data_IF_956645316568
#
_entry.id   IF_956645316568
#
_cell.length_a   1.000
_cell.length_b   1.000
_cell.length_c   1.000
_cell.angle_alpha   90.00
_cell.angle_beta   90.00
_cell.angle_gamma   90.00
#
_symmetry.space_group_name_H-M   'P 1'
#
loop_
_entity.id
_entity.type
_entity.pdbx_description
1 polymer ?
#
# COMPACT_ATOMS: atom_id res chain seq x y z
N UNK A 1 22.93 15.82 -4.99
CA UNK A 1 22.54 16.24 -3.58
C UNK A 1 21.32 15.57 -2.68
N UNK A 2 21.34 15.18 -1.92
CA UNK A 2 20.12 14.63 -1.24
C UNK A 2 19.20 15.38 -0.89
N UNK A 3 18.08 15.72 -1.67
CA UNK A 3 17.38 16.95 -1.19
C UNK A 3 16.57 16.48 0.55
N UNK A 4 17.20 17.09 2.14
CA UNK A 4 16.94 16.61 2.78
C UNK A 4 15.41 16.83 3.11
N UNK A 5 14.98 15.92 3.19
CA UNK A 5 13.30 16.15 3.52
C UNK A 5 13.42 16.74 5.19
N UNK A 6 13.39 18.13 5.50
CA UNK A 6 12.63 18.80 6.64
C UNK A 6 11.67 18.87 7.49
N UNK A 7 11.06 17.91 8.56
CA UNK A 7 10.30 17.49 9.05
C UNK A 7 9.97 19.08 9.67
N UNK A 8 8.70 19.63 9.53
CA UNK A 8 8.67 21.14 10.47
C UNK A 8 8.68 20.46 12.16
N UNK A 9 7.89 18.94 12.45
CA UNK A 9 7.97 19.13 13.53
C UNK A 9 9.05 17.88 14.42
N UNK A 10 9.47 17.64 15.30
CA UNK A 10 10.10 17.07 16.06
C UNK A 10 9.44 16.14 16.20
N UNK A 11 10.14 14.52 15.64
CA UNK A 11 9.80 12.93 15.36
C UNK A 11 10.40 12.14 16.56
N UNK A 12 9.33 11.71 17.71
CA UNK A 12 10.55 10.59 18.23
C UNK A 12 10.38 9.28 17.36
N UNK A 13 11.25 8.12 17.03
CA UNK A 13 11.31 7.29 16.28
C UNK A 13 11.84 6.00 17.27
N UNK A 14 11.45 5.12 16.96
CA UNK A 14 11.46 4.09 17.80
C UNK A 14 11.74 2.62 16.59
N UNK A 15 12.55 1.93 17.58
CA UNK A 15 12.88 0.80 16.74
C UNK A 15 11.87 -0.65 17.41
N UNK A 16 11.08 -1.27 17.30
CA UNK A 16 10.57 -2.49 17.94
C UNK A 16 10.80 -3.73 17.13
N UNK A 17 10.68 -4.89 17.87
CA UNK A 17 10.81 -6.19 17.16
C UNK A 17 9.02 -6.67 17.64
N UNK A 18 8.17 -6.95 16.98
CA UNK A 18 6.40 -7.08 16.98
C UNK A 18 6.58 -8.80 16.34
N UNK A 19 6.24 -9.67 17.14
CA UNK A 19 6.26 -11.55 16.91
C UNK A 19 7.13 -11.75 15.70
N UNK A 20 8.21 -10.83 16.29
CA UNK A 20 9.00 -11.65 15.45
C UNK A 20 9.86 -10.50 13.84
N UNK A 21 9.22 -9.57 14.17
CA UNK A 21 8.96 -8.75 12.89
C UNK A 21 10.12 -7.36 13.40
N UNK A 22 10.80 -7.04 12.07
CA UNK A 22 11.08 -5.81 12.63
C UNK A 22 10.44 -4.40 12.33
N UNK A 23 10.02 -3.62 13.61
CA UNK A 23 9.06 -2.88 13.15
C UNK A 23 9.41 -1.13 13.32
N UNK A 24 9.66 -0.09 12.67
CA UNK A 24 10.06 1.10 13.04
C UNK A 24 9.02 2.24 13.04
N UNK A 25 8.87 2.62 14.91
CA UNK A 25 7.38 3.97 15.13
C UNK A 25 8.00 5.13 14.50
N UNK A 26 6.98 6.38 14.33
CA UNK A 26 7.14 7.40 13.66
C UNK A 26 6.13 8.56 14.65
N UNK A 27 6.33 8.77 15.18
CA UNK A 27 5.17 10.08 15.86
C UNK A 27 5.55 11.40 15.93
N UNK A 28 5.37 12.34 16.33
CA UNK A 28 5.59 13.40 16.45
C UNK A 28 5.64 13.63 18.22
N UNK A 29 7.04 14.42 18.61
CA UNK A 29 7.06 13.86 20.47
C UNK A 29 6.31 14.82 20.58
N UNK A 30 5.38 15.99 20.63
CA UNK A 30 4.52 16.52 21.01
C UNK A 30 3.07 15.74 21.24
N UNK A 31 3.19 14.67 20.51
CA UNK A 31 1.95 13.62 20.92
C UNK A 31 2.58 12.28 21.29
N UNK A 32 3.79 11.78 21.89
CA UNK A 32 4.09 10.98 22.10
C UNK A 32 3.41 10.20 23.55
N UNK A 33 2.97 10.29 24.29
CA UNK A 33 2.24 10.23 25.10
C UNK A 33 0.58 9.94 25.53
N UNK A 34 0.10 10.09 23.92
CA UNK A 34 -0.77 10.46 23.51
C UNK A 34 -1.27 9.42 23.12
N UNK A 35 -2.86 8.51 23.31
CA UNK A 35 -3.52 7.28 22.41
C UNK A 35 -4.00 8.06 20.96
N UNK A 36 -3.77 7.54 19.81
CA UNK A 36 -3.43 7.91 18.43
C UNK A 36 -4.09 6.90 17.35
N UNK A 37 -4.42 7.74 16.74
CA UNK A 37 -4.98 6.45 15.08
C UNK A 37 -3.56 6.34 14.86
N UNK A 38 -3.30 5.17 14.31
CA UNK A 38 -2.34 4.40 14.08
C UNK A 38 -2.32 4.24 12.38
N UNK A 39 -0.85 3.89 11.80
CA UNK A 39 -1.19 3.60 10.18
C UNK A 39 0.05 2.58 10.18
N UNK A 40 -0.45 1.07 10.02
CA UNK A 40 0.85 0.23 9.52
C UNK A 40 1.29 0.62 8.57
N UNK A 41 2.31 1.03 7.79
CA UNK A 41 2.52 1.17 6.64
C UNK A 41 3.56 0.04 6.02
N UNK A 42 3.41 -0.68 4.79
CA UNK A 42 3.84 -1.75 3.88
C UNK A 42 4.63 -1.01 2.41
N UNK A 43 5.97 -1.32 2.80
CA UNK A 43 6.69 -0.65 1.66
C UNK A 43 6.65 -1.41 0.49
N UNK A 44 6.78 -0.70 -0.57
CA UNK A 44 6.99 -1.38 -2.21
C UNK A 44 8.41 -2.65 -2.17
N UNK A 45 7.94 -2.63 -3.59
CA UNK A 45 9.35 -3.94 -3.90
C UNK A 45 8.95 -5.05 -4.56
N UNK A 46 8.08 -5.16 -5.39
CA UNK A 46 7.70 -5.92 -6.31
C UNK A 46 8.32 -7.44 -5.28
N UNK A 47 7.32 -6.99 -4.15
CA UNK A 47 7.59 -8.32 -2.42
C UNK A 47 9.11 -9.04 -2.86
N UNK A 48 10.43 -8.78 -3.13
CA UNK A 48 11.14 -9.31 -3.51
C UNK A 48 12.41 -7.90 -3.12
N UNK A 49 12.02 -6.74 -2.53
CA UNK A 49 13.01 -6.14 -2.31
C UNK A 49 12.46 -5.15 -1.28
N UNK A 50 13.01 -3.99 -1.83
CA UNK A 50 12.32 -2.49 -0.82
C UNK A 50 12.97 -2.72 1.31
N UNK A 51 12.49 -1.32 1.87
CA UNK A 51 12.96 -1.86 2.81
C UNK A 51 12.43 -0.35 3.85
N UNK A 52 11.73 -0.17 5.08
CA UNK A 52 11.32 0.74 5.99
C UNK A 52 12.21 2.02 5.39
N UNK A 53 13.99 1.82 5.31
CA UNK A 53 14.78 2.86 5.42
C UNK A 53 14.50 3.32 3.95
N UNK A 54 13.75 2.71 2.93
CA UNK A 54 13.83 3.09 1.39
C UNK A 54 12.14 4.22 1.24
N UNK A 55 11.19 3.66 2.00
CA UNK A 55 10.35 5.05 2.46
C UNK A 55 10.24 5.69 3.60
N UNK A 56 11.58 5.51 4.31
CA UNK A 56 11.32 6.69 5.57
C UNK A 56 11.14 8.09 4.96
N UNK A 57 11.40 9.25 4.26
CA UNK A 57 10.66 9.95 3.80
C UNK A 57 9.13 9.92 3.54
N UNK A 58 8.71 9.43 3.29
CA UNK A 58 7.50 8.78 3.54
C UNK A 58 6.92 9.06 4.79
N UNK A 59 7.04 8.33 5.48
CA UNK A 59 6.77 7.85 6.86
C UNK A 59 6.94 9.17 7.72
N UNK A 60 8.21 9.94 7.49
CA UNK A 60 8.41 11.07 8.20
C UNK A 60 7.57 12.22 7.67
N UNK A 61 6.67 12.13 6.82
CA UNK A 61 5.94 13.15 6.20
C UNK A 61 4.80 12.97 6.64
N UNK A 62 4.40 11.73 6.90
CA UNK A 62 3.40 11.02 7.37
C UNK A 62 3.08 11.56 8.92
N UNK A 63 4.01 11.06 9.83
CA UNK A 63 3.87 11.50 11.22
C UNK A 63 4.03 13.17 11.38
N UNK A 64 4.61 13.86 10.11
CA UNK A 64 4.87 15.46 10.59
C UNK A 64 3.31 15.84 10.56
N UNK A 65 2.62 15.41 9.12
CA UNK A 65 1.56 16.09 8.97
C UNK A 65 0.55 15.88 9.75
N UNK A 66 0.42 14.19 10.49
CA UNK A 66 -1.27 14.89 11.28
C UNK A 66 -0.90 14.11 12.51
N UNK A 67 -1.67 14.30 13.68
CA UNK A 67 -1.76 13.84 15.07
C UNK A 67 -2.12 11.89 14.91
N UNK A 68 -0.92 11.21 14.09
CA UNK A 68 -1.23 9.92 14.21
C UNK A 68 0.05 8.82 14.60
N UNK A 69 -0.09 8.18 15.00
CA UNK A 69 1.28 7.27 14.80
C UNK A 69 1.15 6.13 13.90
N UNK A 70 2.89 6.03 12.86
CA UNK A 70 2.79 5.39 11.92
C UNK A 70 4.14 3.94 11.87
N UNK A 71 3.46 2.89 11.49
CA UNK A 71 4.59 1.73 12.33
C UNK A 71 4.91 1.14 10.84
N UNK A 72 6.41 1.52 10.53
CA UNK A 72 6.53 0.54 9.24
C UNK A 72 7.28 -0.91 9.71
N UNK A 73 7.21 -1.58 8.64
CA UNK A 73 7.88 -3.43 9.25
C UNK A 73 8.56 -3.59 7.59
N UNK A 74 9.53 -4.01 8.41
CA UNK A 74 10.77 -4.83 7.37
C UNK A 74 10.03 -6.32 7.52
N UNK A 75 8.49 -6.42 6.75
CA UNK A 75 8.39 -8.11 5.95
C UNK A 75 9.46 -8.81 5.64
N UNK A 76 8.89 -10.07 5.72
CA UNK A 76 9.77 -11.23 4.82
C UNK A 76 9.62 -11.26 3.50
N UNK A 77 10.87 -10.93 2.76
CA UNK A 77 11.07 -11.05 0.95
C UNK A 77 11.26 -12.18 0.63
N UNK A 78 10.66 -12.71 -0.48
CA UNK A 78 10.92 -13.54 -1.49
C UNK A 78 12.63 -12.91 -2.20
N UNK A 79 13.28 -13.90 -2.96
CA UNK A 79 12.74 -15.30 -2.53
C UNK A 79 13.16 -16.45 -1.22
N UNK A 80 13.74 -15.61 -0.47
CA UNK A 80 14.38 -16.38 0.94
C UNK A 80 13.04 -16.87 1.57
N UNK A 81 11.83 -15.88 1.59
CA UNK A 81 10.70 -16.25 2.26
C UNK A 81 9.22 -15.98 0.69
N UNK A 82 9.17 -16.82 0.11
CA UNK A 82 8.00 -16.82 -0.79
C UNK A 82 6.99 -16.36 -0.18
N UNK A 83 5.81 -16.47 -1.04
CA UNK A 83 4.38 -16.30 -0.81
C UNK A 83 4.05 -17.65 0.58
N UNK A 84 3.48 -17.30 1.56
CA UNK A 84 2.41 -15.91 2.01
C UNK A 84 3.07 -15.28 2.92
N UNK A 85 4.33 -15.61 3.15
CA UNK A 85 5.66 -15.03 4.41
C UNK A 85 5.21 -13.65 4.79
N UNK A 86 5.43 -12.77 3.41
CA UNK A 86 5.33 -11.56 3.94
C UNK A 86 4.06 -10.94 4.07
N UNK A 87 2.42 -11.58 3.71
CA UNK A 87 1.82 -11.07 4.41
C UNK A 87 1.57 -11.90 5.80
N UNK A 88 1.84 -12.69 6.05
CA UNK A 88 1.76 -13.49 7.20
C UNK A 88 2.33 -12.33 8.32
N UNK A 89 3.70 -12.03 7.84
CA UNK A 89 3.98 -11.11 9.18
C UNK A 89 3.47 -9.82 9.43
N UNK A 90 2.80 -9.16 7.84
CA UNK A 90 1.90 -7.90 7.87
C UNK A 90 0.55 -8.22 8.89
N UNK A 91 0.66 -9.43 8.72
CA UNK A 91 -1.49 -9.59 9.15
C UNK A 91 -0.97 -10.00 10.88
N UNK A 92 0.42 -10.27 10.99
CA UNK A 92 0.86 -10.71 12.42
C UNK A 92 0.59 -9.22 13.64
N UNK A 93 1.88 -8.38 12.26
CA UNK A 93 2.18 -7.37 13.02
C UNK A 93 0.85 -6.44 13.52
N UNK A 94 -0.45 -6.81 13.15
CA UNK A 94 -1.77 -6.03 12.80
C UNK A 94 -2.50 -6.50 13.88
N UNK A 95 -2.76 -7.83 13.96
CA UNK A 95 -2.81 -8.63 15.55
C UNK A 95 -2.52 -8.29 16.54
N UNK A 96 -0.98 -8.22 16.79
CA UNK A 96 -0.40 -7.77 17.61
C UNK A 96 -0.72 -6.35 18.38
N UNK A 97 -0.27 -5.32 17.79
CA UNK A 97 -0.69 -3.76 17.68
C UNK A 97 -1.94 -3.44 18.17
N UNK A 98 -2.90 -4.16 17.52
CA UNK A 98 -4.38 -4.30 18.05
C UNK A 98 -4.29 -4.90 19.56
N UNK A 99 -4.22 -5.70 19.75
CA UNK A 99 -3.91 -6.66 20.98
C UNK A 99 -3.58 -5.85 21.73
N UNK A 100 -2.15 -5.20 22.02
CA UNK A 100 -1.42 -4.63 22.43
C UNK A 100 -1.84 -3.20 22.51
N UNK A 101 -2.77 -2.50 21.91
CA UNK A 101 -2.63 -1.01 21.86
C UNK A 101 -2.29 -0.26 22.77
N UNK A 102 -2.75 -0.31 23.98
CA UNK A 102 -2.72 0.96 24.96
C UNK A 102 -0.74 0.68 25.19
N UNK A 103 0.05 -0.41 25.15
CA UNK A 103 1.02 -0.47 25.08
C UNK A 103 1.89 0.41 23.99
N UNK A 104 1.00 0.41 22.61
CA UNK A 104 1.93 1.55 21.92
C UNK A 104 1.08 2.97 21.83
N UNK A 105 0.12 2.84 22.55
CA UNK A 105 -0.71 4.07 22.76
C UNK A 105 -1.27 4.49 21.18
N UNK A 106 -2.11 3.57 20.85
CA UNK A 106 -3.40 3.21 19.99
C UNK A 106 -4.04 3.56 20.17
N UNK A 107 -5.37 4.39 19.24
CA UNK A 107 -6.51 3.61 20.06
C UNK A 107 -6.42 2.65 18.10
N UNK A 108 -7.11 1.49 19.30
CA UNK A 108 -7.50 0.17 18.70
C UNK A 108 -8.44 -0.31 17.19
N UNK A 109 -9.43 1.19 17.33
CA UNK A 109 -10.83 1.22 16.75
C UNK A 109 -10.27 1.75 15.51
N UNK A 110 -8.83 2.25 15.77
CA UNK A 110 -8.48 3.15 14.52
C UNK A 110 -7.70 3.05 13.75
N UNK A 111 -7.22 1.60 14.02
CA UNK A 111 -5.75 0.92 13.81
C UNK A 111 -5.81 1.25 11.69
N UNK A 112 -5.23 1.52 10.99
CA UNK A 112 -5.42 1.68 9.34
C UNK A 112 -4.03 0.93 9.02
N UNK A 113 -4.36 0.28 7.28
CA UNK A 113 -3.16 0.15 6.42
C UNK A 113 -3.05 0.91 5.60
N UNK A 114 -1.80 1.20 5.23
CA UNK A 114 -1.35 1.77 3.69
C UNK A 114 -0.31 1.09 3.39
N UNK A 115 -0.25 1.31 2.03
CA UNK A 115 1.10 0.50 1.49
C UNK A 115 1.22 1.22 -0.36
N UNK A 116 2.23 1.07 -0.73
CA UNK A 116 3.10 1.31 -1.77
C UNK A 116 3.18 -0.30 -2.16
N UNK A 117 3.01 0.25 -4.10
CA UNK A 117 3.33 -0.81 -5.02
C UNK A 117 2.94 -2.51 -4.44
N UNK A 118 3.62 -3.27 -4.57
CA UNK A 118 3.72 -4.55 -3.81
C UNK A 118 2.85 -4.38 -2.45
N UNK A 119 3.30 -3.07 -1.39
CA UNK A 119 2.80 -3.08 -0.19
C UNK A 119 1.25 -2.97 -0.30
N UNK A 120 1.19 -1.87 -1.56
CA UNK A 120 -0.65 -1.74 -1.78
C UNK A 120 -1.33 -2.97 -2.01
N UNK A 121 -0.72 -4.07 -2.64
CA UNK A 121 -0.84 -5.40 -3.03
C UNK A 121 -1.49 -6.25 -1.19
N UNK A 122 -0.53 -6.06 -0.71
CA UNK A 122 -0.78 -6.46 0.86
C UNK A 122 -1.35 -5.44 1.92
N UNK A 123 -2.01 -4.09 1.62
CA UNK A 123 -3.05 -3.55 2.13
C UNK A 123 -3.93 -4.81 2.12
N UNK A 124 -4.67 -4.93 0.69
CA UNK A 124 -5.98 -5.16 0.29
C UNK A 124 -5.74 -7.00 0.39
N UNK A 125 -4.84 -7.64 0.66
CA UNK A 125 -4.84 -9.15 0.48
C UNK A 125 -4.93 -9.27 2.51
N UNK A 126 -4.21 -8.51 2.99
CA UNK A 126 -4.31 -8.66 4.70
C UNK A 126 -5.48 -7.99 5.43
N UNK A 127 -5.89 -6.98 4.19
CA UNK A 127 -7.98 -6.96 4.66
C UNK A 127 -8.41 -7.93 4.00
N UNK A 128 -8.53 -8.49 3.51
CA UNK A 128 -9.41 -9.82 2.72
C UNK A 128 -9.09 -11.08 3.94
N UNK A 129 -7.96 -10.87 4.15
CA UNK A 129 -7.24 -12.01 5.59
C UNK A 129 -8.22 -11.77 6.64
N UNK A 130 -8.37 -10.57 7.45
CA UNK A 130 -8.37 -10.15 8.32
C UNK A 130 -10.31 -10.14 8.28
N UNK A 131 -10.95 -10.18 7.55
CA UNK A 131 -12.46 -10.49 7.10
C UNK A 131 -12.73 -11.92 7.09
N UNK A 132 -11.68 -12.59 6.41
CA UNK A 132 -11.90 -14.29 6.29
C UNK A 132 -11.90 -14.55 7.81
N UNK A 133 -11.01 -14.41 8.39
CA UNK A 133 -10.83 -14.77 9.80
C UNK A 133 -11.47 -14.55 10.66
N UNK A 134 -12.67 -13.19 10.04
CA UNK A 134 -13.22 -12.58 10.86
C UNK A 134 -13.07 -11.66 12.21
N UNK A 135 -12.11 -11.26 12.00
CA UNK A 135 -11.05 -10.34 13.64
C UNK A 135 -11.42 -8.71 13.31
N UNK A 136 -12.30 -8.17 11.94
CA UNK A 136 -12.19 -6.98 11.88
C UNK A 136 -10.92 -5.64 12.51
N UNK A 137 -10.14 -6.05 12.52
CA UNK A 137 -9.14 -5.46 13.41
C UNK A 137 -8.94 -4.04 12.75
N UNK A 138 -9.21 -3.51 11.43
CA UNK A 138 -8.83 -2.71 10.05
C UNK A 138 -10.00 -1.08 9.79
N UNK A 139 -9.48 -0.62 10.49
CA UNK A 139 -10.48 1.06 10.11
C UNK A 139 -10.66 1.62 8.77
N UNK A 140 -9.36 1.82 8.09
CA UNK A 140 -9.19 2.33 6.73
C UNK A 140 -7.99 1.55 5.82
N UNK A 141 -8.30 1.86 4.61
CA UNK A 141 -6.75 1.17 3.73
C UNK A 141 -6.71 2.47 3.22
N UNK A 142 -5.24 2.71 2.78
CA UNK A 142 -4.80 3.66 1.85
C UNK A 142 -3.88 2.85 0.56
N UNK A 143 -3.87 2.71 -0.50
CA UNK A 143 -3.37 1.68 -1.37
C UNK A 143 -3.01 2.95 -2.49
N UNK A 144 -1.66 3.24 -2.87
CA UNK A 144 -0.63 4.05 -3.43
C UNK A 144 -0.06 3.44 -4.95
N UNK A 145 -0.70 3.00 -5.84
CA UNK A 145 -0.09 2.77 -6.50
C UNK A 145 -0.08 0.72 -6.91
N UNK A 146 -1.17 0.20 -6.02
CA UNK A 146 -1.08 -1.38 -5.62
C UNK A 146 -1.02 -2.24 -7.23
N UNK A 147 -0.62 -3.20 -6.95
CA UNK A 147 -0.04 -4.12 -7.79
C UNK A 147 -2.02 -5.00 -7.25
N UNK A 148 -2.51 -4.89 -7.94
CA UNK A 148 -4.35 -5.67 -7.68
C UNK A 148 -4.60 -6.93 -8.57
N UNK A 149 -3.57 -6.94 -9.79
CA UNK A 149 -3.40 -8.25 -10.23
C UNK A 149 -2.29 -9.16 -10.66
N UNK A 150 -2.11 -10.02 -10.49
CA UNK A 150 -0.49 -10.18 -10.77
C UNK A 150 -0.65 -11.95 -11.62
N UNK A 151 -1.58 -11.97 -11.98
CA UNK A 151 -1.59 -12.77 -12.83
C UNK A 151 -1.48 -12.75 -14.29
N UNK A 152 -1.31 -14.11 -15.38
CA UNK A 152 -0.83 -13.34 -16.47
C UNK A 152 -1.29 -14.34 -17.55
N UNK A 153 -2.78 -14.96 -16.92
CA UNK A 153 -3.67 -15.33 -18.27
C UNK A 153 -4.31 -14.16 -19.20
N UNK A 154 -3.71 -14.25 -20.46
CA UNK A 154 -4.30 -13.41 -21.53
C UNK A 154 -5.39 -13.78 -21.82
N UNK A 155 -6.06 -14.78 -21.88
CA UNK A 155 -7.30 -15.44 -21.98
C UNK A 155 -8.58 -15.16 -21.17
N UNK A 156 -8.09 -14.43 -19.98
CA UNK A 156 -9.10 -13.80 -19.12
C UNK A 156 -9.16 -12.26 -19.26
N UNK A 157 -10.36 -12.10 -19.27
CA UNK A 157 -11.46 -10.58 -19.85
C UNK A 157 -10.26 -9.21 -19.05
N UNK A 158 -9.82 -9.41 -18.32
CA UNK A 158 -8.47 -8.33 -18.15
C UNK A 158 -7.58 -7.80 -18.42
N UNK A 159 -7.35 -7.65 -19.40
CA UNK A 159 -6.32 -7.13 -20.78
C UNK A 159 -6.01 -6.10 -20.04
N UNK A 160 -4.71 -5.75 -18.93
CA UNK A 160 -4.38 -3.92 -18.85
C UNK A 160 -3.35 -3.77 -19.57
N UNK A 161 -3.13 -4.48 -20.93
CA UNK A 161 -1.61 -3.62 -21.66
C UNK A 161 -2.24 -2.61 -22.61
N UNK A 162 -3.37 -1.73 -22.81
CA UNK A 162 -3.97 -1.24 -23.30
C UNK A 162 -3.36 0.32 -23.00
N UNK A 163 -2.71 0.57 -24.39
CA UNK A 163 -1.59 1.89 -23.83
C UNK A 163 -2.40 3.08 -24.49
N UNK A 164 -3.49 2.86 -25.37
CA UNK A 164 -4.06 4.25 -25.96
C UNK A 164 -4.47 4.77 -24.73
N UNK A 165 -5.32 3.92 -23.67
CA UNK A 165 -5.81 4.86 -22.45
C UNK A 165 -4.84 5.40 -21.72
N UNK A 166 -3.50 5.78 -21.93
CA UNK A 166 -2.30 6.62 -21.16
C UNK A 166 -2.31 8.22 -22.32
N UNK A 167 -3.55 8.07 -22.84
CA UNK A 167 -3.48 9.25 -23.87
C UNK A 167 -2.51 10.67 -24.51
N UNK A 168 -1.19 9.90 -24.44
CA UNK A 168 -0.43 10.57 -25.05
C UNK A 168 0.14 10.25 -26.41
N UNK A 169 -0.30 10.73 -27.28
CA UNK A 169 -0.10 10.05 -28.71
C UNK A 169 1.35 10.10 -29.08
N UNK A 170 1.88 11.09 -28.62
CA UNK A 170 3.73 11.42 -28.83
C UNK A 170 4.26 10.66 -28.53
N UNK A 171 4.09 10.07 -27.34
CA UNK A 171 5.18 9.29 -26.25
C UNK A 171 4.90 8.05 -26.12
N UNK A 172 3.52 7.18 -27.07
CA UNK A 172 2.87 6.01 -27.15
C UNK A 172 3.70 4.83 -27.12
N UNK A 173 5.15 5.07 -27.71
CA UNK A 173 6.10 3.83 -28.13
C UNK A 173 6.67 3.86 -27.01
N UNK A 174 7.02 4.95 -25.84
CA UNK A 174 7.77 5.08 -24.82
C UNK A 174 7.20 4.75 -23.65
N UNK A 175 6.06 4.80 -23.73
CA UNK A 175 4.70 4.38 -22.68
C UNK A 175 4.45 2.82 -22.89
N UNK A 176 4.68 2.46 -24.05
CA UNK A 176 4.56 0.89 -24.34
C UNK A 176 5.55 0.60 -23.91
N UNK A 177 6.52 0.56 -24.18
CA UNK A 177 7.96 0.24 -23.33
C UNK A 177 7.80 0.62 -21.97
N UNK A 178 7.72 0.89 -21.61
CA UNK A 178 7.56 1.62 -19.85
C UNK A 178 6.76 0.10 -19.67
N UNK A 179 5.44 0.01 -19.88
CA UNK A 179 4.31 -1.20 -19.57
C UNK A 179 4.82 -2.32 -19.97
N UNK A 180 4.83 -2.79 -21.03
CA UNK A 180 6.07 -4.03 -20.75
C UNK A 180 7.35 -4.15 -20.48
N UNK A 181 7.91 -3.54 -19.78
CA UNK A 181 9.40 -3.95 -18.96
C UNK A 181 8.78 -4.01 -17.66
N UNK A 182 7.59 -3.49 -16.91
CA UNK A 182 6.64 -3.78 -16.00
C UNK A 182 6.53 -5.33 -15.79
N UNK A 183 5.40 -5.49 -16.84
CA UNK A 183 4.67 -6.90 -16.75
C UNK A 183 5.54 -8.04 -17.27
N UNK A 184 6.37 -7.80 -17.70
CA UNK A 184 7.21 -9.19 -18.56
C UNK A 184 8.46 -8.96 -17.23
N UNK A 185 8.42 -8.85 -15.82
CA UNK A 185 9.37 -8.99 -15.21
C UNK A 185 8.85 -10.32 -14.60
N UNK A 186 9.98 -11.40 -14.41
CA UNK A 186 9.49 -12.41 -13.61
C UNK A 186 9.74 -12.46 -12.38
N UNK A 187 9.41 -11.34 -11.44
CA UNK A 187 10.25 -11.19 -9.84
C UNK A 187 8.91 -11.89 -9.41
N UNK A 188 7.42 -11.27 -9.69
CA UNK A 188 6.35 -11.99 -9.57
C UNK A 188 6.18 -14.02 -9.48
N UNK A 189 6.15 -13.78 -10.70
CA UNK A 189 5.86 -15.53 -10.73
C UNK A 189 6.85 -16.10 -10.15
N UNK A 190 8.34 -16.29 -10.56
CA UNK A 190 9.38 -17.07 -10.06
C UNK A 190 10.29 -16.96 -8.43
N UNK A 191 9.87 -15.96 -8.32
CA UNK A 191 10.87 -15.84 -6.97
C UNK A 191 9.85 -15.45 -6.12
N UNK A 192 8.50 -14.88 -6.41
CA UNK A 192 7.17 -14.56 -5.32
C UNK A 192 6.56 -15.94 -4.84
N UNK A 193 5.49 -15.84 -5.99
CA UNK A 193 4.79 -17.23 -6.14
C UNK A 193 5.31 -18.42 -6.36
N UNK A 194 6.38 -19.09 -6.97
CA UNK A 194 7.05 -20.27 -6.67
C UNK A 194 5.83 -20.91 -7.49
N UNK A 195 5.04 -20.77 -7.83
CA UNK A 195 4.24 -22.03 -8.79
C UNK A 195 2.96 -22.24 -7.72
N UNK A 196 2.74 -20.94 -7.20
CA UNK A 196 1.14 -20.83 -6.43
C UNK A 196 0.84 -20.12 -7.46
N UNK A 197 -0.88 -20.51 -7.55
CA UNK A 197 -2.05 -20.00 -8.41
C UNK A 197 -2.07 -18.66 -7.83
N UNK A 198 -1.47 -17.67 -8.96
CA UNK A 198 -1.30 -16.19 -9.11
C UNK A 198 -2.35 -15.60 -9.52
N UNK A 199 -4.24 -16.12 -9.41
CA UNK A 199 -5.36 -15.85 -9.84
C UNK A 199 -6.29 -15.61 -8.43
N UNK A 200 -5.53 -16.30 -6.94
CA UNK A 200 -6.07 -16.31 -5.98
C UNK A 200 -6.36 -14.86 -5.52
N UNK A 201 -7.11 -14.69 -4.31
CA UNK A 201 -7.31 -13.46 -3.95
C UNK A 201 -6.34 -12.80 -3.36
N UNK A 202 -5.49 -13.77 -2.34
CA UNK A 202 -4.32 -13.53 -1.52
C UNK A 202 -3.39 -13.06 -2.31
N UNK A 203 -3.45 -12.97 -3.78
CA UNK A 203 -2.33 -13.00 -4.60
C UNK A 203 -2.76 -11.50 -5.31
N UNK A 204 -3.93 -11.67 -6.46
CA UNK A 204 -4.66 -10.90 -7.28
C UNK A 204 -5.93 -10.48 -6.29
N UNK A 205 -5.86 -9.17 -5.46
CA UNK A 205 -7.00 -8.85 -4.56
C UNK A 205 -8.60 -8.27 -5.40
N UNK A 206 -8.20 -8.36 -7.11
CA UNK A 206 -8.92 -7.71 -7.57
C UNK A 206 -9.74 -9.08 -8.06
N UNK A 207 -9.69 -10.23 -8.00
CA UNK A 207 -10.33 -11.60 -7.44
C UNK A 207 -11.49 -11.94 -6.93
N UNK A 208 -11.29 -11.45 -5.32
CA UNK A 208 -12.34 -11.32 -4.64
C UNK A 208 -13.84 -10.98 -4.71
N UNK A 209 -14.52 -11.58 -4.39
CA UNK A 209 -15.57 -11.93 -4.46
C UNK A 209 -16.39 -10.64 -3.91
N UNK A 210 -17.93 -10.32 -4.72
CA UNK A 210 -18.08 -8.68 -4.54
C UNK A 210 -18.35 -8.72 -3.22
N UNK A 211 -19.38 -9.87 -2.50
CA UNK A 211 -19.76 -9.33 -1.02
C UNK A 211 -18.26 -9.04 -0.30
N UNK A 212 -17.13 -9.87 -0.51
CA UNK A 212 -15.65 -9.16 0.21
C UNK A 212 -15.25 -7.48 -0.36
N UNK A 213 -15.10 -7.35 -1.29
CA UNK A 213 -14.94 -6.34 -1.54
C UNK A 213 -15.87 -5.29 -1.52
N UNK A 214 -17.45 -5.84 -1.05
CA UNK A 214 -18.12 -4.70 -0.51
C UNK A 214 -17.95 -4.50 0.67
N UNK A 215 -17.38 -5.87 2.00
CA UNK A 215 -17.27 -5.35 3.32
C UNK A 215 -15.91 -4.81 3.57
N UNK A 216 -14.85 -4.48 2.38
CA UNK A 216 -13.73 -3.65 2.85
C UNK A 216 -13.78 -2.18 3.53
N UNK A 217 -12.64 -2.08 4.50
CA UNK A 217 -12.68 -1.15 5.21
C UNK A 217 -12.89 0.30 4.12
N UNK A 218 -13.17 1.61 4.46
CA UNK A 218 -13.10 2.52 3.66
C UNK A 218 -11.65 2.93 3.17
N UNK A 219 -11.65 2.73 1.75
CA UNK A 219 -10.22 2.65 0.91
C UNK A 219 -10.05 4.05 0.44
N UNK A 220 -8.52 4.39 0.33
CA UNK A 220 -8.44 5.50 -0.89
C UNK A 220 -7.23 5.08 -1.95
N UNK A 221 -7.91 4.91 -3.26
CA UNK A 221 -6.47 4.34 -3.74
C UNK A 221 -5.86 5.62 -4.81
N UNK A 222 -4.88 5.54 -4.15
CA UNK A 222 -3.92 6.95 -5.56
C UNK A 222 -2.70 6.27 -6.72
N UNK A 223 -2.84 6.87 -7.39
CA UNK A 223 -2.25 6.46 -8.73
C UNK A 223 -1.63 7.41 -9.94
N UNK A 224 -0.46 6.99 -10.45
CA UNK A 224 -0.16 8.27 -11.47
C UNK A 224 -1.02 7.69 -12.63
N UNK A 225 -0.86 8.98 -13.38
CA UNK A 225 -1.81 8.64 -14.32
C UNK A 225 -0.73 7.75 -15.39
N UNK A 226 0.77 7.73 -16.06
CA UNK A 226 1.16 7.19 -16.53
C UNK A 226 2.00 6.03 -15.99
N UNK A 227 1.60 5.28 -14.74
CA UNK A 227 1.66 4.29 -13.75
C UNK A 227 1.18 2.91 -14.76
N UNK A 228 2.15 2.01 -15.09
CA UNK A 228 1.49 0.61 -15.49
C UNK A 228 0.41 -0.16 -14.57
N UNK A 229 0.41 0.37 -13.58
CA UNK A 229 -0.78 -0.45 -12.89
C UNK A 229 -2.13 0.32 -12.84
N UNK A 230 -1.99 1.54 -13.49
CA UNK A 230 -2.74 2.15 -13.82
C UNK A 230 -4.22 1.64 -14.13
N UNK A 231 -4.76 0.90 -14.87
CA UNK A 231 -5.55 0.63 -15.54
C UNK A 231 -5.97 -0.76 -14.82
N UNK A 232 -5.38 -1.74 -14.07
CA UNK A 232 -5.64 -2.98 -12.87
C UNK A 232 -6.07 -2.12 -11.64
N UNK A 233 -5.65 -0.93 -11.28
CA UNK A 233 -6.20 0.10 -9.76
C UNK A 233 -7.47 0.37 -10.54
N UNK A 234 -7.90 0.89 -11.76
CA UNK A 234 -8.96 1.59 -12.17
C UNK A 234 -10.31 0.70 -11.79
N UNK A 235 -9.85 -0.66 -12.71
CA UNK A 235 -10.70 -1.92 -12.49
C UNK A 235 -10.97 -2.29 -11.02
N UNK A 236 -10.03 -2.19 -10.43
CA UNK A 236 -9.81 -2.51 -8.82
C UNK A 236 -11.32 -1.59 -8.39
N UNK A 237 -11.13 -0.35 -8.33
CA UNK A 237 -11.95 0.36 -8.02
C UNK A 237 -13.54 0.08 -8.18
N UNK A 238 -13.49 0.32 -9.26
CA UNK A 238 -14.78 0.07 -10.14
C UNK A 238 -15.34 -1.04 -9.67
N UNK A 239 -14.72 -2.53 -9.27
CA UNK A 239 -15.45 -3.47 -9.07
C UNK A 239 -15.50 -3.36 -7.71
N UNK A 240 -15.22 -2.64 -6.71
CA UNK A 240 -14.97 -2.32 -4.88
C UNK A 240 -16.59 -1.20 -5.40
N UNK A 241 -16.78 0.12 -5.42
CA UNK A 241 -17.78 0.41 -6.35
C UNK A 241 -18.76 -0.13 -6.16
N UNK A 242 -19.32 -1.12 -7.38
CA UNK A 242 -20.07 -1.74 -8.24
C UNK A 242 -20.78 -2.78 -7.36
N UNK A 243 -19.55 -3.50 -6.43
CA UNK A 243 -19.78 -3.85 -5.35
C UNK A 243 -21.01 -3.66 -4.05
N UNK A 244 -20.82 -2.22 -3.73
CA UNK A 244 -21.36 -1.71 -2.50
C UNK A 244 -20.02 -1.01 -1.54
N UNK A 245 -18.79 -1.13 -1.82
CA UNK A 245 -17.65 -1.20 -1.15
C UNK A 245 -17.65 0.58 -1.29
N UNK A 246 -16.64 0.86 -0.15
CA UNK A 246 -16.70 2.85 0.39
C UNK A 246 -15.13 3.09 -0.33
N UNK A 247 -15.17 3.37 -1.65
CA UNK A 247 -13.60 3.49 -2.23
C UNK A 247 -13.29 4.78 -3.09
N UNK A 248 -12.56 5.72 -2.57
CA UNK A 248 -12.33 6.96 -2.97
C UNK A 248 -11.00 6.52 -4.08
N UNK A 249 -10.73 7.09 -5.24
CA UNK A 249 -9.48 6.96 -5.88
C UNK A 249 -9.23 8.67 -6.41
N UNK A 250 -7.55 9.36 -6.32
CA UNK A 250 -7.13 9.70 -7.08
C UNK A 250 -6.62 9.49 -7.92
N UNK A 251 -6.04 10.43 -9.09
CA UNK A 251 -5.30 10.39 -9.85
C UNK A 251 -4.06 11.26 -10.12
N UNK A 252 -3.24 11.01 -9.75
CA UNK A 252 -2.07 12.41 -10.00
C UNK A 252 -1.45 12.79 -11.28
N UNK A 253 -1.94 13.59 -11.78
CA UNK A 253 -1.58 13.91 -13.42
C UNK A 253 0.34 14.46 -13.64
N UNK A 254 0.35 13.34 -14.82
CA UNK A 254 1.87 13.64 -15.26
C UNK A 254 3.03 12.86 -14.39
N UNK A 255 2.22 11.80 -13.50
CA UNK A 255 3.00 11.07 -12.33
C UNK A 255 3.10 9.35 -12.98
N UNK A 256 4.37 8.23 -12.88
CA UNK A 256 4.59 7.49 -13.14
C UNK A 256 4.93 6.41 -11.98
N UNK A 257 4.60 5.23 -12.01
CA UNK A 257 4.94 4.48 -11.04
C UNK A 257 6.04 4.70 -9.85
N UNK A 258 5.56 4.74 -8.29
CA UNK A 258 6.66 5.24 -7.32
C UNK A 258 6.61 6.56 -7.59
N UNK A 259 5.67 7.54 -8.01
CA UNK A 259 6.40 8.94 -7.94
C UNK A 259 6.35 9.62 -5.97
N UNK A 260 5.77 8.58 -4.93
CA UNK A 260 6.06 9.20 -4.07
C UNK A 260 7.08 9.30 -3.04
N UNK A 261 8.26 8.13 -3.98
CA UNK A 261 9.72 7.98 -3.49
C UNK A 261 9.73 9.34 -3.79
N UNK A 262 9.48 10.19 -4.52
CA UNK A 262 10.23 11.38 -4.79
C UNK A 262 9.43 12.88 -4.13
N UNK A 263 9.40 12.54 -3.11
CA UNK A 263 8.79 13.76 -1.43
C UNK A 263 10.36 14.55 -1.46
N UNK A 264 10.15 15.97 -1.90
CA UNK A 264 11.35 16.83 -2.28
C UNK A 264 11.49 17.14 -3.81
N UNK A 265 11.58 16.11 -4.36
CA UNK A 265 12.22 16.65 -5.92
C UNK A 265 10.21 16.97 -6.80
N UNK A 266 9.16 16.10 -5.92
CA UNK A 266 8.05 16.63 -7.33
C UNK A 266 6.58 17.07 -5.64
N UNK A 267 6.36 17.84 -5.78
CA UNK A 267 5.12 18.41 -5.32
C UNK A 267 3.92 17.51 -4.90
N UNK A 268 3.67 16.52 -5.83
CA UNK A 268 2.95 16.20 -5.96
C UNK A 268 2.80 14.55 -5.11
N UNK A 269 4.34 14.21 -5.07
CA UNK A 269 5.03 13.63 -4.38
C UNK A 269 4.34 13.73 -2.50
N UNK A 270 4.32 14.76 -1.84
CA UNK A 270 4.19 15.51 -0.83
C UNK A 270 2.54 15.39 -0.59
N UNK A 271 1.74 15.97 -1.74
CA UNK A 271 0.29 16.35 -1.73
C UNK A 271 -0.56 14.69 -1.82
N UNK A 272 0.24 13.57 -2.24
CA UNK A 272 -0.31 12.19 -2.01
C UNK A 272 -0.39 11.82 -0.44
N UNK A 273 1.35 12.22 0.16
CA UNK A 273 0.96 11.32 1.62
C UNK A 273 -0.09 12.69 2.43
N UNK A 274 -0.40 13.89 1.89
CA UNK A 274 -1.22 14.35 3.18
C UNK A 274 -2.42 14.25 2.26
N UNK A 275 -3.12 13.87 1.36
CA UNK A 275 -4.37 13.13 1.05
C UNK A 275 -4.46 11.68 1.30
N UNK A 276 -3.24 10.67 2.01
CA UNK A 276 -3.09 9.98 2.83
C UNK A 276 -3.31 9.77 3.97
N UNK A 277 -2.79 10.78 5.05
CA UNK A 277 -3.03 11.44 6.15
C UNK A 277 -4.78 11.97 6.68
N UNK A 278 -4.86 12.54 5.55
CA UNK A 278 -6.15 13.69 5.74
C UNK A 278 -7.41 12.80 5.58
N UNK A 279 -7.55 11.56 4.59
CA UNK A 279 -8.25 10.60 4.49
C UNK A 279 -8.29 9.33 6.09
N UNK A 280 -7.37 9.36 6.05
CA UNK A 280 -7.03 8.52 7.12
C UNK A 280 -7.33 8.78 9.21
N UNK A 281 -6.96 10.24 8.86
CA UNK A 281 -7.77 11.14 10.22
C UNK A 281 -9.06 11.63 9.85
N UNK A 282 -9.60 11.66 8.70
CA UNK A 282 -11.22 12.17 8.70
C UNK A 282 -12.40 11.12 9.68
N UNK A 283 -12.59 11.97 9.92
CA UNK A 283 -14.38 11.22 10.70
C UNK A 283 -15.27 10.18 10.03
N UNK A 284 -15.44 9.43 10.10
CA UNK A 284 -16.40 7.99 9.64
C UNK A 284 -17.77 8.50 9.28
#
# INVERSE_FOLDING_TARGET
PDAHHETVNELTVRAHKIVGVSVTEFVQQRYDDRVLPAVVFIHGGAFVGGSVANVTPILQQMADAGALRVFALDYSLAPEHPFPAGMLDVYRVVVALHQAAKQYGIDETQLSLAGDSAGGNLTYTVALLDQNLQSNYLHKLVAMYPAVYNGHDAEKEMDFSDTQSYGAQADQALIAQYIASFRESPLIADWYLQGVDDEQMAVSPINAPAAMLAALPASLLIIGEFDPLRLEGEAFFERVRDAGGTIAYIRYDGMVHAFVDKIGDYPQAKQAVLDLVDFVLAES
#
